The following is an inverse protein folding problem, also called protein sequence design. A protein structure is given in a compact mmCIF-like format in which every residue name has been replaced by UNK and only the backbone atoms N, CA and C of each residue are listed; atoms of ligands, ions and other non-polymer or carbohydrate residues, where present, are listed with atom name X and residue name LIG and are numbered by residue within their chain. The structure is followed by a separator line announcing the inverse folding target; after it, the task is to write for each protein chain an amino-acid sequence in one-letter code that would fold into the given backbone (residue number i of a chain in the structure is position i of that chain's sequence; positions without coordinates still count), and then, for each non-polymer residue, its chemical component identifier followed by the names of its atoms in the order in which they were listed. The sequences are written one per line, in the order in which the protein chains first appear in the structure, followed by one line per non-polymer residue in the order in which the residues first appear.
data_IF_683656068595
#
_entry.id   IF_683656068595
#
_cell.length_a   1.000
_cell.length_b   1.000
_cell.length_c   1.000
_cell.angle_alpha   90.00
_cell.angle_beta   90.00
_cell.angle_gamma   90.00
#
_symmetry.space_group_name_H-M   'P 1'
#
loop_
_entity.id
_entity.type
_entity.pdbx_description
1 polymer ?
#
# COMPACT_ATOMS: atom_id res chain seq x y z
N UNK A 1 40.12 38.73 -49.41
CA UNK A 1 40.99 38.10 -50.28
C UNK A 1 41.68 37.12 -49.53
N UNK A 2 41.86 36.05 -50.36
CA UNK A 2 42.48 34.52 -50.03
C UNK A 2 42.86 33.56 -49.12
N UNK A 3 42.07 32.73 -48.94
CA UNK A 3 42.49 31.62 -49.24
C UNK A 3 43.15 30.64 -48.20
N UNK A 4 43.52 29.27 -47.64
CA UNK A 4 42.47 27.84 -48.07
C UNK A 4 43.47 27.28 -47.44
N UNK A 5 42.74 26.22 -46.76
CA UNK A 5 43.31 24.69 -46.73
C UNK A 5 44.49 24.11 -45.64
N UNK A 6 43.38 23.12 -44.31
CA UNK A 6 43.36 21.76 -44.44
C UNK A 6 44.10 20.81 -45.08
N UNK A 7 44.35 20.27 -44.10
CA UNK A 7 44.75 18.63 -44.09
C UNK A 7 43.86 17.55 -42.84
N UNK A 8 42.76 16.71 -43.05
CA UNK A 8 42.58 15.77 -42.13
C UNK A 8 43.27 14.95 -41.88
N UNK A 9 43.30 14.13 -41.15
CA UNK A 9 43.05 12.79 -40.66
C UNK A 9 42.21 11.94 -39.82
N UNK A 10 41.69 10.44 -40.00
CA UNK A 10 40.50 9.88 -39.75
C UNK A 10 40.72 8.99 -38.65
N UNK A 11 39.84 8.81 -38.43
CA UNK A 11 39.32 7.67 -37.88
C UNK A 11 39.42 7.78 -35.67
N UNK A 12 38.50 7.04 -35.03
CA UNK A 12 37.28 6.29 -35.14
C UNK A 12 36.72 6.37 -33.78
N UNK A 13 35.40 6.31 -34.15
CA UNK A 13 34.06 5.75 -32.99
C UNK A 13 34.94 4.44 -31.99
N UNK A 14 33.61 4.41 -31.23
CA UNK A 14 33.08 3.28 -30.02
C UNK A 14 33.56 3.18 -28.99
N UNK A 15 33.05 3.65 -27.85
CA UNK A 15 31.61 3.01 -27.14
C UNK A 15 32.64 1.66 -26.25
N UNK A 16 32.45 2.10 -25.40
CA UNK A 16 31.64 0.51 -24.06
C UNK A 16 32.75 -0.41 -23.31
N UNK A 17 32.79 -0.26 -22.64
CA UNK A 17 32.79 -1.56 -21.42
C UNK A 17 33.21 -1.19 -19.98
N UNK A 18 32.48 -1.10 -19.22
CA UNK A 18 32.08 -1.98 -18.12
C UNK A 18 33.34 -2.62 -17.20
N UNK A 19 33.47 -1.97 -16.37
CA UNK A 19 34.84 -2.60 -15.37
C UNK A 19 33.96 -2.86 -14.54
N UNK A 20 33.80 -4.73 -13.98
CA UNK A 20 33.28 -5.56 -12.93
C UNK A 20 33.63 -5.39 -12.08
N UNK A 21 33.08 -5.31 -10.64
CA UNK A 21 33.70 -5.67 -9.48
C UNK A 21 34.80 -6.64 -9.38
N UNK A 22 35.89 -6.54 -8.44
CA UNK A 22 36.61 -7.23 -8.15
C UNK A 22 36.57 -7.72 -6.87
N UNK A 23 35.89 -9.00 -6.30
CA UNK A 23 36.16 -9.48 -5.02
C UNK A 23 37.01 -8.91 -4.05
N UNK A 24 36.73 -8.27 -2.90
CA UNK A 24 37.78 -8.79 -1.69
C UNK A 24 38.80 -9.32 -1.73
N UNK A 25 39.91 -9.64 -1.82
CA UNK A 25 40.81 -11.00 -1.79
C UNK A 25 40.99 -10.75 -0.11
N UNK A 26 40.65 -11.64 0.79
CA UNK A 26 40.90 -11.68 1.87
C UNK A 26 42.81 -11.80 2.15
N UNK A 27 43.08 -11.22 2.85
CA UNK A 27 44.78 -11.34 3.72
C UNK A 27 44.59 -13.12 3.77
N UNK A 28 45.62 -13.64 3.49
CA UNK A 28 45.73 -15.55 3.99
C UNK A 28 46.26 -14.87 5.31
N UNK A 29 45.71 -16.29 6.04
CA UNK A 29 46.19 -16.00 7.31
C UNK A 29 47.28 -16.48 7.42
N UNK A 30 48.23 -15.95 8.65
CA UNK A 30 49.33 -15.96 8.98
C UNK A 30 49.45 -17.57 9.75
N UNK A 31 50.15 -18.47 8.46
CA UNK A 31 50.53 -19.82 8.77
C UNK A 31 51.48 -19.61 10.41
N UNK A 32 50.46 -19.58 11.51
CA UNK A 32 51.52 -19.96 12.32
C UNK A 32 52.04 -21.14 12.40
N UNK A 33 53.57 -21.16 12.07
CA UNK A 33 54.84 -22.17 12.24
C UNK A 33 54.14 -22.68 13.73
N UNK A 34 53.29 -24.10 13.83
CA UNK A 34 53.12 -24.55 15.11
C UNK A 34 54.22 -25.54 14.87
N UNK A 35 55.35 -25.07 15.78
CA UNK A 35 56.82 -26.11 16.19
C UNK A 35 55.80 -27.03 17.17
N UNK A 36 56.03 -28.17 16.63
CA UNK A 36 55.30 -29.26 17.30
C UNK A 36 56.28 -30.00 18.65
N UNK A 37 55.21 -30.51 19.43
CA UNK A 37 55.85 -30.89 20.79
C UNK A 37 56.70 -30.55 22.14
N UNK A 38 56.00 -30.10 22.93
CA UNK A 38 55.95 -30.66 24.27
C UNK A 38 54.61 -30.29 25.48
N UNK A 39 54.29 -31.15 26.18
CA UNK A 39 53.16 -30.69 27.24
C UNK A 39 53.40 -29.61 27.51
N UNK A 40 51.69 -28.76 27.35
CA UNK A 40 51.95 -27.50 28.08
C UNK A 40 51.84 -27.93 29.32
N UNK A 41 52.80 -27.40 30.57
CA UNK A 41 52.71 -27.25 31.67
C UNK A 41 51.52 -26.25 31.76
N UNK A 42 51.26 -26.86 32.94
CA UNK A 42 50.29 -25.69 33.41
C UNK A 42 50.54 -24.57 33.53
N UNK A 43 49.39 -23.56 33.47
CA UNK A 43 49.94 -22.01 33.81
C UNK A 43 50.62 -21.62 35.50
N UNK A 44 50.17 -22.21 36.04
CA UNK A 44 50.29 -22.30 37.55
C UNK A 44 51.95 -22.85 37.88
N UNK A 45 52.43 -24.03 37.81
CA UNK A 45 53.58 -24.42 36.96
C UNK A 45 54.41 -23.36 36.13
N UNK A 46 53.55 -22.59 35.29
CA UNK A 46 55.12 -21.54 34.43
C UNK A 46 55.04 -20.70 35.95
N UNK A 47 54.04 -20.30 36.57
CA UNK A 47 54.52 -18.72 37.48
C UNK A 47 55.79 -19.79 38.67
N UNK A 48 55.06 -21.00 39.19
CA UNK A 48 56.06 -21.80 40.22
C UNK A 48 57.76 -21.87 39.69
N UNK A 49 57.68 -22.11 38.22
CA UNK A 49 59.14 -21.80 38.29
C UNK A 49 59.64 -20.87 37.91
N UNK A 50 59.20 -19.60 37.32
CA UNK A 50 59.53 -18.39 37.74
C UNK A 50 59.64 -17.69 39.37
N UNK A 51 59.35 -18.51 40.03
CA UNK A 51 59.33 -18.45 41.66
C UNK A 51 58.42 -16.87 41.55
N UNK A 52 57.59 -16.94 40.92
CA UNK A 52 56.61 -15.50 41.03
C UNK A 52 55.26 -16.03 42.05
N UNK A 53 54.63 -15.64 42.83
CA UNK A 53 53.36 -15.75 43.36
C UNK A 53 52.52 -16.50 42.31
N UNK A 54 51.32 -16.85 42.77
CA UNK A 54 50.62 -17.96 42.23
C UNK A 54 49.10 -17.52 41.88
N UNK A 55 49.48 -16.40 42.55
CA UNK A 55 47.71 -14.85 42.53
C UNK A 55 48.64 -14.33 40.97
N UNK A 56 47.10 -14.33 40.18
CA UNK A 56 47.49 -13.81 39.03
C UNK A 56 47.43 -12.29 38.33
N UNK A 57 48.30 -11.78 39.37
CA UNK A 57 48.28 -9.82 39.00
C UNK A 57 49.99 -9.40 39.19
N UNK A 58 50.58 -10.55 38.58
CA UNK A 58 52.12 -10.02 38.84
C UNK A 58 52.22 -9.28 37.85
N UNK A 59 53.10 -8.30 38.05
CA UNK A 59 52.91 -6.98 37.03
C UNK A 59 54.07 -7.63 35.88
N UNK A 60 53.56 -7.01 34.53
CA UNK A 60 54.76 -7.43 33.19
C UNK A 60 56.51 -6.94 33.57
N UNK A 61 57.07 -6.34 34.61
CA UNK A 61 57.67 -5.97 35.02
C UNK A 61 58.40 -6.76 35.72
N UNK A 62 57.83 -7.44 37.18
CA UNK A 62 57.61 -8.44 37.99
C UNK A 62 58.38 -9.85 36.73
N UNK A 63 57.20 -9.74 36.13
CA UNK A 63 57.75 -11.04 35.64
C UNK A 63 59.51 -11.04 34.58
N UNK A 64 59.76 -9.87 34.42
CA UNK A 64 61.13 -10.09 33.26
C UNK A 64 62.18 -9.89 34.29
N UNK A 65 61.77 -9.23 35.55
CA UNK A 65 63.01 -8.86 36.64
C UNK A 65 63.06 -10.08 36.68
N UNK A 66 62.06 -11.04 37.23
CA UNK A 66 62.02 -12.47 37.61
C UNK A 66 62.56 -13.51 36.75
N UNK A 67 62.70 -13.25 35.25
CA UNK A 67 62.74 -13.76 34.54
C UNK A 67 64.75 -13.31 34.26
N UNK A 68 64.87 -12.42 34.38
CA UNK A 68 66.40 -11.90 34.67
C UNK A 68 67.36 -12.43 35.79
N UNK A 69 66.56 -12.89 36.46
CA UNK A 69 67.20 -13.31 37.45
C UNK A 69 67.70 -14.77 37.63
N UNK A 70 66.79 -15.34 36.53
CA UNK A 70 66.40 -17.11 36.45
C UNK A 70 67.70 -16.99 35.43
N UNK A 71 68.18 -16.11 34.42
CA UNK A 71 68.64 -16.41 33.47
C UNK A 71 69.90 -16.08 33.66
N UNK A 72 70.28 -15.28 34.40
CA UNK A 72 71.66 -14.79 35.10
C UNK A 72 72.33 -16.07 35.77
N UNK A 73 71.13 -16.89 36.36
CA UNK A 73 71.54 -18.17 36.96
C UNK A 73 71.80 -19.52 36.42
N UNK A 74 71.25 -19.78 35.51
CA UNK A 74 71.10 -20.59 34.81
C UNK A 74 71.59 -20.79 33.17
N UNK A 75 71.69 -19.68 32.85
CA UNK A 75 72.38 -19.26 31.20
C UNK A 75 73.47 -20.38 30.71
N UNK A 76 73.31 -20.89 30.10
CA UNK A 76 75.15 -21.51 29.50
C UNK A 76 76.10 -20.74 29.70
N UNK A 77 76.23 -19.73 28.89
CA UNK A 77 77.25 -18.92 29.00
C UNK A 77 77.52 -18.13 30.17
N UNK A 78 76.57 -18.21 31.00
CA UNK A 78 77.04 -17.65 33.02
C UNK A 78 78.34 -18.23 33.52
N UNK A 79 79.28 -19.24 32.83
CA UNK A 79 79.60 -19.88 33.57
C UNK A 79 79.94 -20.63 34.69
N UNK A 80 78.34 -20.49 35.23
CA UNK A 80 78.15 -20.81 36.90
C UNK A 80 78.08 -22.55 36.74
N UNK A 81 78.38 -23.21 38.08
CA UNK A 81 78.40 -24.08 38.06
C UNK A 81 76.67 -24.79 38.10
N UNK A 82 75.68 -24.39 38.16
CA UNK A 82 74.60 -24.23 38.15
C UNK A 82 73.71 -23.99 36.79
N UNK A 83 74.86 -23.97 35.60
CA UNK A 83 74.55 -23.39 34.06
C UNK A 83 73.87 -24.69 33.70
N UNK A 84 72.81 -25.14 32.97
CA UNK A 84 71.89 -26.06 32.35
C UNK A 84 71.28 -25.56 31.52
N UNK A 85 71.58 -25.76 30.11
CA UNK A 85 70.91 -24.97 29.20
C UNK A 85 69.58 -25.85 29.02
N UNK A 86 69.36 -27.28 29.45
CA UNK A 86 67.73 -27.65 29.51
C UNK A 86 66.69 -27.33 30.58
N UNK A 87 67.31 -26.74 31.92
CA UNK A 87 66.66 -25.28 32.57
C UNK A 87 66.40 -24.29 32.21
N UNK A 88 67.35 -23.65 31.14
CA UNK A 88 67.21 -22.45 30.64
C UNK A 88 66.03 -22.29 29.71
N UNK A 89 65.62 -23.32 28.73
CA UNK A 89 64.80 -23.45 27.38
C UNK A 89 63.34 -23.96 28.26
N UNK A 90 63.59 -24.20 30.17
CA UNK A 90 62.23 -24.52 30.55
C UNK A 90 61.70 -23.17 31.17
N UNK A 91 62.78 -22.30 31.68
CA UNK A 91 62.35 -21.13 32.21
C UNK A 91 61.90 -19.82 30.96
N UNK A 92 62.97 -20.28 29.82
CA UNK A 92 62.29 -19.70 28.87
C UNK A 92 60.54 -19.56 28.26
N UNK A 93 60.25 -20.94 27.83
CA UNK A 93 59.52 -21.33 27.59
C UNK A 93 57.66 -20.95 29.10
N UNK A 94 58.40 -21.04 29.89
CA UNK A 94 57.15 -20.45 30.85
C UNK A 94 57.57 -19.13 30.94
N UNK A 95 58.23 -18.13 30.77
CA UNK A 95 57.99 -16.76 30.30
C UNK A 95 57.17 -16.43 29.67
N UNK A 96 57.22 -17.26 28.42
CA UNK A 96 56.89 -16.85 27.13
C UNK A 96 55.32 -17.35 27.36
N UNK A 97 54.82 -18.30 28.07
CA UNK A 97 53.80 -18.70 28.53
C UNK A 97 52.72 -17.53 29.44
N UNK A 98 53.39 -17.42 30.35
CA UNK A 98 53.25 -16.04 31.00
C UNK A 98 52.57 -14.97 30.47
N UNK A 99 53.48 -14.39 29.47
CA UNK A 99 53.30 -13.10 28.39
C UNK A 99 52.04 -13.54 28.19
N UNK A 100 51.90 -14.65 26.99
CA UNK A 100 51.19 -14.47 26.16
C UNK A 100 49.97 -14.71 26.88
N UNK A 101 49.83 -15.06 28.38
CA UNK A 101 48.28 -14.78 29.80
C UNK A 101 47.79 -13.39 29.94
N UNK A 102 49.22 -12.96 30.15
CA UNK A 102 49.09 -11.43 30.30
C UNK A 102 48.55 -10.47 29.25
N UNK A 103 49.08 -10.57 28.32
CA UNK A 103 48.46 -10.20 27.10
C UNK A 103 46.83 -10.30 26.63
N UNK A 104 46.53 -11.97 27.10
CA UNK A 104 44.97 -12.01 26.63
C UNK A 104 44.28 -11.76 27.96
N UNK A 105 44.40 -11.75 28.88
CA UNK A 105 44.14 -10.69 30.03
C UNK A 105 43.29 -9.13 29.92
N UNK A 106 44.83 -8.55 29.12
CA UNK A 106 44.38 -6.72 29.23
C UNK A 106 43.40 -6.97 27.58
N UNK A 107 43.07 -8.07 26.94
CA UNK A 107 42.32 -7.90 25.41
C UNK A 107 40.95 -8.12 26.11
N UNK A 108 41.14 -9.03 27.06
CA UNK A 108 39.63 -10.08 27.43
C UNK A 108 38.72 -8.17 28.79
N UNK A 109 39.92 -7.64 29.92
CA UNK A 109 39.14 -6.54 30.15
C UNK A 109 38.88 -5.39 29.29
N UNK A 110 39.72 -5.21 27.90
CA UNK A 110 38.81 -4.50 26.94
C UNK A 110 37.77 -4.38 26.46
N UNK A 111 37.61 -5.58 25.92
CA UNK A 111 36.40 -6.13 25.52
C UNK A 111 35.33 -5.92 26.65
N UNK A 112 35.68 -6.42 27.83
CA UNK A 112 34.46 -5.78 28.61
C UNK A 112 33.92 -4.66 29.23
N UNK A 113 34.82 -3.63 29.09
CA UNK A 113 35.13 -2.08 29.38
C UNK A 113 34.31 -1.71 28.02
N UNK A 114 34.85 -2.31 27.16
CA UNK A 114 33.38 -1.96 25.67
C UNK A 114 32.84 -1.86 25.73
N UNK A 115 31.87 -3.41 26.01
CA UNK A 115 30.89 -3.73 26.00
C UNK A 115 30.18 -3.11 27.41
N UNK A 116 30.15 -2.53 28.52
CA UNK A 116 29.71 -1.75 29.59
C UNK A 116 29.50 -0.25 28.97
N UNK A 117 30.90 0.25 28.04
CA UNK A 117 30.29 1.62 27.98
C UNK A 117 29.67 1.63 26.45
N UNK A 118 28.98 0.53 26.03
CA UNK A 118 28.03 0.21 25.01
C UNK A 118 26.35 0.16 25.54
N UNK A 119 26.26 -0.32 26.74
CA UNK A 119 25.30 -0.68 27.53
C UNK A 119 24.60 1.20 28.58
N UNK A 120 25.57 1.48 28.92
CA UNK A 120 25.48 2.43 29.99
C UNK A 120 24.98 4.05 28.44
N UNK A 121 25.63 4.27 27.36
CA UNK A 121 24.69 5.04 26.43
C UNK A 121 23.56 4.57 26.22
N UNK A 122 22.60 4.91 27.63
CA UNK A 122 21.19 5.28 26.90
C UNK A 122 20.83 5.82 25.41
N UNK A 123 20.27 5.28 24.36
CA UNK A 123 19.84 6.21 23.60
C UNK A 123 18.64 7.38 23.56
N UNK A 124 19.64 8.11 23.93
CA UNK A 124 19.58 9.58 23.27
C UNK A 124 18.28 9.98 22.38
N UNK A 125 17.06 10.28 22.16
CA UNK A 125 16.34 10.25 20.85
C UNK A 125 17.05 11.52 20.13
N UNK A 126 18.20 10.59 18.87
CA UNK A 126 19.13 11.58 18.31
C UNK A 126 17.70 11.86 17.00
N UNK A 127 16.97 12.28 17.28
CA UNK A 127 15.53 13.20 16.05
C UNK A 127 15.85 14.47 16.04
N UNK A 128 17.21 15.15 16.22
CA UNK A 128 17.25 16.34 15.11
C UNK A 128 18.57 16.08 14.27
N UNK A 129 18.10 15.12 13.47
CA UNK A 129 18.43 15.09 11.70
C UNK A 129 18.05 15.97 11.35
N UNK A 130 18.76 16.96 11.00
CA UNK A 130 18.82 18.10 9.75
C UNK A 130 18.62 17.54 8.77
N UNK A 131 17.63 17.82 7.76
CA UNK A 131 17.24 18.18 6.76
C UNK A 131 18.79 18.07 5.94
N UNK A 132 19.03 16.89 5.30
CA UNK A 132 19.96 16.76 4.52
C UNK A 132 19.93 17.39 3.16
N UNK A 133 20.10 18.61 2.40
CA UNK A 133 19.65 18.75 1.69
C UNK A 133 20.32 18.55 0.14
N UNK A 134 21.04 17.08 0.05
CA UNK A 134 21.66 16.78 -0.43
C UNK A 134 22.79 17.42 -1.25
N UNK A 135 23.32 18.69 -0.43
CA UNK A 135 24.66 19.15 -0.75
C UNK A 135 24.06 20.67 -1.97
N UNK A 136 22.51 20.59 -2.36
CA UNK A 136 21.69 21.06 -2.41
C UNK A 136 21.39 22.58 -1.60
N UNK A 137 22.19 24.17 -2.73
CA UNK A 137 22.07 25.61 -2.02
C UNK A 137 23.04 25.65 -1.12
N UNK A 138 23.48 26.69 -0.88
CA UNK A 138 24.43 27.92 0.06
C UNK A 138 23.43 28.90 0.71
N UNK A 139 23.37 29.21 1.87
CA UNK A 139 22.70 30.48 2.52
C UNK A 139 22.49 30.16 4.08
N UNK A 140 21.34 30.62 4.79
CA UNK A 140 20.85 30.45 5.63
C UNK A 140 20.08 29.04 6.02
N UNK A 141 19.83 28.17 7.62
CA UNK A 141 19.07 26.89 7.00
C UNK A 141 17.87 27.04 5.88
N UNK A 142 16.51 28.22 5.97
CA UNK A 142 15.49 28.56 5.57
C UNK A 142 15.83 29.03 4.43
N UNK A 143 17.18 29.86 3.75
CA UNK A 143 17.28 30.13 2.19
C UNK A 143 17.44 28.57 1.34
N UNK A 144 18.39 27.13 2.52
CA UNK A 144 18.52 26.46 1.51
C UNK A 144 17.08 25.49 2.36
N UNK A 145 16.55 25.58 2.71
CA UNK A 145 14.84 24.81 2.42
C UNK A 145 14.19 25.56 1.76
N UNK A 146 13.93 26.54 1.23
CA UNK A 146 13.12 27.30 0.12
C UNK A 146 14.04 26.73 -1.26
N UNK A 147 14.85 26.64 -1.20
CA UNK A 147 15.85 26.17 -2.62
C UNK A 147 16.08 24.42 -2.57
N UNK A 148 15.51 23.71 -1.62
CA UNK A 148 15.85 22.23 -1.76
C UNK A 148 14.17 21.63 -1.61
N UNK A 149 13.02 22.99 -1.55
CA UNK A 149 11.77 22.30 -2.29
C UNK A 149 11.52 23.04 -3.16
N UNK A 150 12.12 23.89 -3.66
CA UNK A 150 11.85 23.78 -5.67
C UNK A 150 12.82 23.21 -6.00
N UNK A 151 14.08 22.51 -5.90
CA UNK A 151 15.19 21.25 -6.37
C UNK A 151 14.22 19.64 -6.33
N UNK A 152 13.62 19.97 -4.99
CA UNK A 152 12.58 18.30 -5.08
C UNK A 152 11.30 18.60 -6.23
N UNK A 153 10.63 19.73 -6.33
CA UNK A 153 9.76 20.13 -7.35
C UNK A 153 10.26 19.56 -8.81
N UNK A 154 11.34 20.62 -9.25
CA UNK A 154 11.90 20.23 -9.88
C UNK A 154 12.51 18.68 -10.57
N UNK A 155 12.92 18.13 -9.78
CA UNK A 155 13.57 16.82 -9.70
C UNK A 155 12.36 15.80 -9.95
N UNK A 156 10.99 15.75 -9.44
CA UNK A 156 9.75 15.44 -9.42
C UNK A 156 9.15 15.29 -10.76
N UNK A 157 9.39 16.32 -11.23
CA UNK A 157 8.98 16.95 -12.57
C UNK A 157 9.47 16.31 -13.84
N UNK A 158 10.89 16.13 -13.93
CA UNK A 158 12.27 15.81 -14.49
C UNK A 158 11.59 14.30 -14.90
N UNK A 159 11.09 13.48 -13.82
CA UNK A 159 11.21 11.56 -13.04
C UNK A 159 9.62 11.87 -13.70
N UNK A 160 8.57 12.71 -13.91
CA UNK A 160 7.18 12.24 -14.38
C UNK A 160 7.69 11.97 -16.09
N UNK A 161 8.21 13.40 -16.28
CA UNK A 161 8.29 13.41 -17.65
C UNK A 161 9.05 12.09 -18.44
N UNK A 162 10.02 11.87 -17.57
CA UNK A 162 11.19 10.71 -18.39
C UNK A 162 10.26 9.06 -17.72
N UNK A 163 9.25 9.00 -16.76
CA UNK A 163 8.51 7.94 -16.87
C UNK A 163 7.56 8.25 -18.39
N UNK A 164 6.92 9.32 -18.51
CA UNK A 164 6.26 9.18 -19.39
C UNK A 164 6.80 9.07 -20.90
N UNK A 165 7.99 9.09 -21.13
CA UNK A 165 8.90 9.50 -22.03
C UNK A 165 9.23 7.65 -22.16
N UNK A 166 9.35 6.96 -21.42
CA UNK A 166 9.89 5.83 -21.48
C UNK A 166 8.46 4.86 -21.40
N UNK A 167 7.32 5.60 -20.70
CA UNK A 167 5.72 4.91 -21.31
C UNK A 167 5.27 4.72 -22.59
N UNK A 168 5.64 6.11 -23.45
CA UNK A 168 5.64 6.35 -24.89
C UNK A 168 6.72 5.20 -25.91
N UNK A 169 7.68 5.20 -25.08
CA UNK A 169 9.01 4.22 -25.71
C UNK A 169 8.74 2.78 -25.78
N UNK A 170 7.72 2.02 -24.59
CA UNK A 170 7.19 0.93 -24.39
C UNK A 170 6.50 0.63 -24.97
N UNK A 171 5.57 1.45 -25.75
CA UNK A 171 4.19 1.26 -26.17
C UNK A 171 4.69 1.45 -27.69
N UNK A 172 5.30 2.33 -27.98
CA UNK A 172 5.96 2.45 -29.50
C UNK A 172 6.58 1.20 -30.14
N UNK A 173 7.78 0.44 -28.71
CA UNK A 173 8.45 -0.66 -29.54
C UNK A 173 7.27 -1.80 -28.91
N UNK A 174 6.09 -2.00 -28.23
CA UNK A 174 5.06 -3.25 -28.37
C UNK A 174 4.89 -2.75 -29.50
N UNK A 175 4.50 -1.83 -29.89
CA UNK A 175 3.48 -1.63 -31.51
C UNK A 175 4.61 -1.53 -32.87
N UNK A 176 5.77 -1.66 -32.71
CA UNK A 176 6.50 -2.19 -34.08
C UNK A 176 6.30 -3.34 -34.33
N UNK A 177 5.80 -4.68 -33.58
CA UNK A 177 5.63 -5.48 -34.32
C UNK A 177 4.16 -5.86 -35.07
N UNK A 178 2.66 -4.43 -35.45
CA UNK A 178 1.82 -4.73 -35.67
C UNK A 178 0.93 -3.58 -36.22
N UNK A 179 1.28 -2.30 -35.75
CA UNK A 179 0.22 -1.07 -36.16
C UNK A 179 1.05 -0.09 -36.79
N UNK A 180 -0.66 0.02 -37.82
CA UNK A 180 -0.54 1.19 -38.91
C UNK A 180 -0.46 2.35 -38.70
N UNK A 181 0.42 3.25 -39.65
CA UNK A 181 0.31 4.86 -39.89
C UNK A 181 -0.93 6.04 -39.41
N UNK A 182 -2.13 4.90 -39.34
CA UNK A 182 -3.55 5.25 -38.82
C UNK A 182 -3.43 6.27 -37.02
N UNK A 183 -2.97 5.20 -37.02
CA UNK A 183 -2.92 5.23 -35.06
C UNK A 183 -2.43 6.35 -34.70
N UNK A 184 -1.07 6.59 -35.28
CA UNK A 184 -0.35 7.35 -34.88
C UNK A 184 -1.23 9.11 -35.14
N UNK A 185 -1.55 9.04 -36.63
CA UNK A 185 -2.12 10.35 -36.68
C UNK A 185 -3.73 10.59 -36.06
N UNK A 186 -4.26 9.35 -35.66
CA UNK A 186 -5.27 9.42 -34.46
C UNK A 186 -4.72 10.26 -32.88
N UNK A 187 -4.20 9.64 -32.73
CA UNK A 187 -3.23 10.35 -31.23
C UNK A 187 -2.92 11.55 -31.35
N UNK A 188 -1.79 11.81 -32.38
CA UNK A 188 -1.69 13.16 -32.63
C UNK A 188 -2.68 14.41 -32.56
N UNK A 189 -3.14 14.07 -33.68
CA UNK A 189 -4.58 15.07 -33.31
C UNK A 189 -5.50 14.88 -32.26
N UNK A 190 -5.32 14.30 -31.59
CA UNK A 190 -6.15 14.14 -30.45
C UNK A 190 -4.97 15.14 -29.21
N UNK A 191 -3.82 14.77 -29.32
CA UNK A 191 -2.56 15.34 -28.46
C UNK A 191 -2.53 16.83 -28.75
N UNK A 192 -2.82 17.31 -30.19
CA UNK A 192 -3.20 18.35 -30.62
C UNK A 192 -4.68 19.32 -30.32
N UNK A 193 -5.48 18.28 -30.14
CA UNK A 193 -7.09 18.93 -29.57
C UNK A 193 -6.95 19.17 -28.25
N UNK A 194 -6.30 18.01 -27.32
CA UNK A 194 -6.00 18.77 -26.24
C UNK A 194 -5.26 19.69 -25.35
N UNK A 195 -4.37 19.69 -26.07
CA UNK A 195 -2.86 21.16 -26.27
C UNK A 195 -3.88 22.69 -26.33
N UNK A 196 -4.51 22.44 -27.95
CA UNK A 196 -5.37 23.52 -27.77
C UNK A 196 -6.79 24.05 -26.67
N UNK A 197 -7.08 23.02 -25.92
CA UNK A 197 -8.53 23.23 -25.57
C UNK A 197 -8.00 23.34 -24.04
N UNK A 198 -6.47 23.14 -23.77
CA UNK A 198 -5.61 23.93 -22.40
C UNK A 198 -5.17 25.11 -22.52
N UNK A 199 -4.80 25.67 -24.33
CA UNK A 199 -4.68 26.96 -24.43
C UNK A 199 -5.94 28.05 -24.06
N UNK A 200 -6.80 26.96 -24.94
CA UNK A 200 -8.25 28.19 -25.11
C UNK A 200 -9.07 27.76 -23.22
N UNK A 201 -8.23 27.32 -22.46
CA UNK A 201 -9.30 27.28 -21.25
C UNK A 201 -7.98 28.24 -20.54
N UNK A 202 -7.04 28.34 -20.81
CA UNK A 202 -5.85 29.10 -20.26
C UNK A 202 -5.95 30.80 -20.63
N UNK A 203 -6.23 30.90 -21.40
CA UNK A 203 -7.00 32.36 -22.17
C UNK A 203 -8.58 32.32 -21.54
N UNK A 204 -9.21 31.44 -21.67
CA UNK A 204 -10.40 31.85 -21.08
C UNK A 204 -10.21 32.08 -19.63
N UNK A 205 -9.16 31.78 -18.60
CA UNK A 205 -9.10 31.76 -16.92
C UNK A 205 -8.46 33.35 -17.03
N UNK A 206 -7.69 33.82 -17.51
CA UNK A 206 -6.80 34.95 -18.17
C UNK A 206 -7.93 36.11 -17.92
N UNK A 207 -8.73 36.01 -19.12
CA UNK A 207 -10.19 36.81 -19.59
C UNK A 207 -10.54 37.13 -17.93
N UNK A 208 -11.26 35.73 -17.49
CA UNK A 208 -12.19 35.86 -16.47
C UNK A 208 -11.07 36.41 -15.75
N UNK A 209 -10.11 36.17 -15.23
CA UNK A 209 -8.97 36.56 -13.83
C UNK A 209 -8.83 38.76 -14.35
N UNK A 210 -8.83 39.24 -15.57
CA UNK A 210 -8.79 40.44 -16.35
C UNK A 210 -10.31 41.27 -16.11
N UNK A 211 -11.19 40.21 -16.58
CA UNK A 211 -12.99 41.00 -15.80
C UNK A 211 -12.81 41.03 -14.37
N UNK A 212 -12.24 39.67 -13.85
CA UNK A 212 -12.46 40.26 -12.23
C UNK A 212 -13.75 39.32 -11.67
N UNK A 213 -14.33 38.16 -12.54
CA UNK A 213 -14.80 37.24 -12.32
C UNK A 213 -14.47 36.22 -10.57
N UNK A 214 -13.43 36.21 -10.44
CA UNK A 214 -13.23 36.01 -9.10
C UNK A 214 -13.05 36.42 -7.81
N UNK A 215 -12.95 38.15 -8.23
CA UNK A 215 -12.63 38.79 -7.05
C UNK A 215 -14.03 38.84 -6.41
N UNK A 216 -15.37 38.45 -6.51
CA UNK A 216 -16.58 38.27 -5.70
C UNK A 216 -17.18 37.09 -5.02
N UNK A 217 -16.76 35.85 -5.18
CA UNK A 217 -16.57 34.50 -5.27
C UNK A 217 -16.97 34.12 -3.48
N UNK A 218 -18.16 33.86 -3.59
CA UNK A 218 -18.64 32.83 -2.30
C UNK A 218 -17.57 32.14 -1.09
N UNK A 219 -17.36 32.78 -0.50
CA UNK A 219 -16.45 32.02 0.88
C UNK A 219 -15.17 32.89 0.55
N UNK A 220 -14.82 34.18 -0.20
CA UNK A 220 -13.51 34.77 -0.52
C UNK A 220 -13.23 35.19 1.11
N UNK A 221 -11.81 35.15 1.50
CA UNK A 221 -11.49 35.54 2.73
C UNK A 221 -12.21 35.33 3.69
N UNK A 222 -13.26 34.04 3.90
CA UNK A 222 -13.51 33.71 5.03
C UNK A 222 -12.75 32.45 5.32
N UNK A 223 -12.30 31.64 6.75
CA UNK A 223 -11.98 30.80 6.69
C UNK A 223 -12.57 29.78 6.04
N UNK A 224 -11.90 28.60 5.48
CA UNK A 224 -12.77 27.15 5.37
C UNK A 224 -13.43 26.72 6.22
N UNK A 225 -14.44 26.58 6.26
CA UNK A 225 -15.49 26.13 7.10
C UNK A 225 -15.07 25.05 7.55
N UNK A 226 -14.45 24.65 9.30
CA UNK A 226 -13.65 23.68 9.77
C UNK A 226 -14.38 22.45 9.15
N UNK A 227 -14.03 21.67 8.58
CA UNK A 227 -14.42 20.70 8.00
C UNK A 227 -14.55 19.91 8.98
N UNK A 228 -15.81 18.62 8.76
CA UNK A 228 -15.82 17.17 10.19
C UNK A 228 -14.57 16.85 10.07
N UNK A 229 -13.41 17.13 11.30
CA UNK A 229 -12.42 16.98 11.53
C UNK A 229 -12.68 15.27 12.29
N UNK A 230 -12.51 14.11 11.22
CA UNK A 230 -12.15 12.74 11.76
C UNK A 230 -10.55 13.08 12.43
N UNK A 231 -10.80 13.12 13.72
CA UNK A 231 -9.47 12.74 14.55
C UNK A 231 -8.57 11.57 14.39
N UNK A 232 -9.25 10.55 14.36
CA UNK A 232 -8.49 9.70 13.66
C UNK A 232 -8.16 9.47 12.48
N UNK A 233 -8.37 10.32 11.43
CA UNK A 233 -7.53 10.53 10.14
C UNK A 233 -6.79 11.41 10.01
N UNK A 234 -5.31 11.10 9.09
CA UNK A 234 -4.24 12.32 8.74
C UNK A 234 -4.96 13.04 7.97
N UNK A 235 -4.87 14.59 8.73
CA UNK A 235 -5.33 15.53 7.17
C UNK A 235 -5.14 15.66 6.10
N UNK A 236 -3.90 15.06 5.54
CA UNK A 236 -3.84 14.50 4.49
C UNK A 236 -4.76 13.57 3.30
N UNK A 237 -4.76 12.46 4.42
CA UNK A 237 -5.72 11.46 4.05
C UNK A 237 -7.16 11.88 3.76
N UNK A 238 -7.66 12.99 4.67
CA UNK A 238 -9.06 13.59 5.25
C UNK A 238 -9.70 13.85 3.95
N UNK A 239 -8.34 15.45 3.29
CA UNK A 239 -8.28 16.28 2.37
C UNK A 239 -8.64 15.41 1.03
N UNK A 240 -8.01 14.54 0.93
CA UNK A 240 -8.03 13.37 -0.44
C UNK A 240 -9.38 13.23 -0.48
N UNK A 241 -9.34 12.04 0.61
CA UNK A 241 -11.16 11.68 0.49
C UNK A 241 -12.42 12.59 0.52
N UNK A 242 -12.16 13.76 0.84
CA UNK A 242 -13.05 14.60 0.55
C UNK A 242 -13.53 15.46 -0.59
N UNK A 243 -12.27 15.65 -1.06
CA UNK A 243 -11.87 15.93 -2.93
C UNK A 243 -12.36 15.00 -3.64
N UNK A 244 -12.17 13.25 -3.53
CA UNK A 244 -12.87 11.92 -3.90
C UNK A 244 -14.45 12.67 -3.95
N UNK A 245 -14.76 12.24 -2.60
CA UNK A 245 -16.33 12.79 -2.22
C UNK A 245 -17.20 13.71 -3.26
N UNK A 246 -16.22 15.01 -3.24
CA UNK A 246 -17.01 15.98 -3.93
C UNK A 246 -16.89 15.97 -5.30
N UNK A 247 -16.09 14.98 -5.80
CA UNK A 247 -16.06 14.90 -6.99
C UNK A 247 -17.10 13.39 -7.43
N UNK A 248 -17.34 12.83 -6.80
CA UNK A 248 -18.56 11.99 -6.51
C UNK A 248 -18.13 10.80 -7.20
N UNK A 249 -16.71 10.44 -6.25
CA UNK A 249 -15.63 9.44 -6.62
C UNK A 249 -15.96 8.07 -5.61
N UNK A 250 -16.37 6.82 -6.28
CA UNK A 250 -17.46 6.01 -5.56
C UNK A 250 -16.04 4.63 -5.79
N UNK A 251 -15.68 4.44 -4.16
CA UNK A 251 -14.88 2.78 -4.65
C UNK A 251 -15.21 1.88 -4.94
N UNK A 252 -14.52 1.35 -5.76
CA UNK A 252 -15.26 0.62 -6.53
C UNK A 252 -16.35 -0.74 -5.95
N UNK A 253 -15.72 -1.32 -5.03
CA UNK A 253 -16.85 -2.31 -4.45
C UNK A 253 -18.51 -1.77 -4.00
N UNK A 254 -18.30 -0.62 -3.92
CA UNK A 254 -19.67 0.37 -3.49
C UNK A 254 -20.24 -0.11 -4.58
N UNK A 255 -19.39 0.50 -5.94
CA UNK A 255 -20.59 0.09 -7.46
C UNK A 255 -21.02 -0.82 -7.23
N UNK A 256 -20.21 -2.01 -7.15
CA UNK A 256 -19.98 -3.19 -7.44
C UNK A 256 -21.32 -3.99 -6.46
N UNK A 257 -21.49 -3.19 -5.29
CA UNK A 257 -22.71 -3.94 -4.41
C UNK A 257 -24.22 -2.87 -5.13
N UNK A 258 -24.02 -1.80 -5.56
CA UNK A 258 -25.27 -0.88 -6.34
C UNK A 258 -25.63 -2.44 -7.25
N UNK A 259 -24.88 -2.64 -8.09
CA UNK A 259 -25.13 -3.29 -9.64
C UNK A 259 -25.22 -4.35 -8.82
N UNK A 260 -24.72 -4.97 -7.92
CA UNK A 260 -25.50 -6.46 -7.52
C UNK A 260 -26.96 -6.32 -6.58
N UNK A 261 -27.52 -5.06 -6.21
CA UNK A 261 -28.58 -5.09 -5.60
C UNK A 261 -29.56 -4.66 -6.85
N UNK A 262 -29.25 -3.76 -8.00
CA UNK A 262 -30.27 -3.74 -9.07
C UNK A 262 -30.30 -4.63 -9.55
N UNK A 263 -28.86 -5.61 -9.88
CA UNK A 263 -29.12 -6.49 -11.16
C UNK A 263 -30.22 -7.88 -10.41
N UNK A 264 -29.76 -8.39 -9.30
CA UNK A 264 -31.34 -8.83 -8.52
C UNK A 264 -32.47 -8.73 -7.94
N UNK A 265 -32.87 -7.14 -8.12
CA UNK A 265 -34.13 -6.25 -8.00
C UNK A 265 -34.83 -6.76 -9.51
N UNK A 266 -34.25 -6.51 -10.71
CA UNK A 266 -34.48 -6.71 -12.33
C UNK A 266 -34.66 -8.32 -12.42
N UNK A 267 -33.93 -8.92 -11.94
CA UNK A 267 -34.37 -10.63 -11.49
C UNK A 267 -35.02 -11.14 -11.13
N UNK A 268 -35.48 -10.76 -9.82
CA UNK A 268 -36.49 -10.56 -9.07
C UNK A 268 -38.03 -10.14 -9.83
N UNK A 269 -38.20 -8.75 -10.37
CA UNK A 269 -39.14 -8.23 -11.50
C UNK A 269 -39.16 -9.34 -12.22
N UNK A 270 -37.98 -9.61 -13.50
CA UNK A 270 -38.58 -10.61 -14.41
C UNK A 270 -39.18 -11.84 -13.82
N UNK A 271 -38.68 -12.37 -13.60
CA UNK A 271 -39.41 -13.72 -12.51
C UNK A 271 -40.75 -13.54 -12.01
N UNK A 272 -41.09 -12.53 -10.98
CA UNK A 272 -42.53 -12.36 -11.22
C UNK A 272 -43.14 -11.76 -12.01
N UNK A 273 -43.07 -11.52 -12.96
CA UNK A 273 -43.55 -11.09 -13.91
C UNK A 273 -43.99 -12.43 -14.88
N UNK A 274 -42.57 -13.20 -15.05
CA UNK A 274 -42.98 -14.72 -16.09
C UNK A 274 -43.67 -15.52 -15.18
N UNK A 275 -44.06 -15.21 -13.49
CA UNK A 275 -44.80 -16.19 -12.98
C UNK A 275 -46.41 -15.58 -13.00
N UNK A 276 -46.87 -14.03 -13.47
CA UNK A 276 -47.77 -13.65 -13.27
C UNK A 276 -48.79 -13.37 -14.55
N UNK A 277 -47.57 -14.23 -15.82
CA UNK A 277 -48.35 -14.45 -17.28
C UNK A 277 -49.13 -15.95 -17.17
N UNK A 278 -48.22 -16.63 -16.45
CA UNK A 278 -49.10 -18.06 -15.81
C UNK A 278 -49.92 -17.89 -15.37
N UNK A 279 -51.37 -18.80 -15.81
CA UNK A 279 -52.31 -19.35 -15.10
C UNK A 279 -52.51 -19.87 -13.72
N UNK A 280 -53.40 -19.65 -13.00
CA UNK A 280 -53.53 -20.65 -12.21
C UNK A 280 -55.07 -21.63 -11.98
N UNK A 281 -55.07 -22.82 -12.49
CA UNK A 281 -53.91 -23.79 -11.87
C UNK A 281 -53.00 -23.83 -13.10
N UNK A 282 -51.77 -24.30 -12.79
CA UNK A 282 -51.23 -23.88 -14.29
C UNK A 282 -51.04 -25.79 -15.11
N UNK A 283 -51.55 -25.21 -15.93
CA UNK A 283 -51.44 -26.36 -17.16
C UNK A 283 -50.43 -26.98 -17.75
N UNK A 284 -50.37 -28.10 -17.95
CA UNK A 284 -49.36 -28.89 -18.53
C UNK A 284 -48.07 -27.94 -19.11
N UNK A 285 -48.12 -27.60 -20.07
CA UNK A 285 -47.69 -26.56 -21.55
C UNK A 285 -46.86 -25.66 -20.04
N UNK A 286 -47.65 -24.83 -19.53
CA UNK A 286 -47.28 -23.91 -18.89
C UNK A 286 -46.51 -24.30 -17.73
N UNK A 287 -46.75 -25.17 -17.34
CA UNK A 287 -45.18 -26.06 -16.57
C UNK A 287 -44.01 -26.03 -17.06
N UNK A 288 -44.32 -26.98 -18.27
CA UNK A 288 -42.97 -26.90 -19.36
C UNK A 288 -42.56 -25.30 -19.12
N UNK A 289 -43.34 -24.55 -19.35
CA UNK A 289 -42.57 -23.09 -19.74
C UNK A 289 -41.99 -22.43 -18.57
N UNK A 290 -42.25 -22.70 -17.40
CA UNK A 290 -42.53 -22.08 -15.65
C UNK A 290 -41.03 -22.35 -15.85
N UNK A 291 -40.54 -23.79 -16.09
CA UNK A 291 -39.11 -24.53 -16.12
C UNK A 291 -38.59 -23.93 -17.00
N UNK A 292 -38.25 -23.67 -17.95
CA UNK A 292 -37.54 -23.33 -19.09
C UNK A 292 -37.12 -21.57 -18.62
N UNK A 293 -38.70 -20.89 -17.56
CA UNK A 293 -37.87 -19.68 -17.09
C UNK A 293 -37.68 -19.69 -16.01
N UNK A 294 -36.97 -21.05 -14.97
CA UNK A 294 -36.55 -21.13 -13.76
C UNK A 294 -35.07 -21.47 -14.52
N UNK A 295 -34.61 -22.30 -15.44
CA UNK A 295 -33.46 -22.88 -15.69
C UNK A 295 -32.46 -21.20 -16.82
N UNK A 296 -33.78 -20.55 -17.26
CA UNK A 296 -32.56 -19.37 -17.74
C UNK A 296 -32.20 -18.26 -16.18
N UNK A 297 -33.58 -18.26 -15.40
CA UNK A 297 -32.90 -17.74 -14.27
C UNK A 297 -31.77 -18.29 -13.68
N UNK A 298 -31.58 -19.62 -13.57
CA UNK A 298 -30.70 -20.15 -12.80
C UNK A 298 -29.64 -20.00 -13.41
N UNK A 299 -29.21 -19.88 -14.67
CA UNK A 299 -28.06 -18.98 -15.60
C UNK A 299 -27.68 -17.76 -15.07
N UNK A 300 -28.88 -16.91 -14.99
CA UNK A 300 -28.59 -15.35 -14.51
C UNK A 300 -28.04 -15.04 -13.55
N UNK A 301 -28.67 -16.19 -12.36
CA UNK A 301 -28.60 -16.66 -11.08
C UNK A 301 -26.93 -16.96 -10.81
N UNK A 302 -26.34 -17.91 -11.55
CA UNK A 302 -24.97 -18.22 -11.57
C UNK A 302 -24.07 -16.87 -11.59
N UNK A 303 -24.51 -16.04 -12.97
CA UNK A 303 -23.59 -15.08 -12.97
C UNK A 303 -23.61 -13.77 -11.96
N UNK A 304 -24.50 -13.67 -11.20
CA UNK A 304 -24.98 -12.75 -10.51
C UNK A 304 -24.28 -13.10 -9.02
N UNK A 305 -24.30 -15.07 -8.44
CA UNK A 305 -23.41 -15.15 -7.51
C UNK A 305 -22.11 -15.53 -7.92
N UNK A 306 -21.34 -15.27 -9.54
CA UNK A 306 -20.28 -14.75 -9.34
C UNK A 306 -19.65 -13.25 -9.42
N UNK A 307 -20.55 -12.50 -9.49
CA UNK A 307 -20.48 -11.02 -9.08
C UNK A 307 -20.00 -10.57 -7.64
N UNK A 308 -21.04 -11.81 -6.86
CA UNK A 308 -20.93 -11.87 -5.06
C UNK A 308 -19.69 -12.44 -4.84
N UNK A 309 -19.14 -13.17 -5.01
CA UNK A 309 -17.98 -13.57 -5.14
C UNK A 309 -17.02 -12.14 -5.89
N UNK A 310 -16.62 -12.11 -7.01
CA UNK A 310 -15.93 -10.55 -7.16
C UNK A 310 -15.79 -9.39 -5.87
N UNK A 311 -17.02 -9.22 -5.54
CA UNK A 311 -17.85 -8.06 -4.89
C UNK A 311 -16.94 -8.64 -3.13
N UNK A 312 -17.45 -9.78 -2.73
CA UNK A 312 -16.43 -10.85 -1.46
C UNK A 312 -14.78 -10.43 -1.39
N UNK A 313 -14.46 -10.66 -2.55
CA UNK A 313 -12.78 -10.54 -2.65
C UNK A 313 -12.14 -9.01 -2.29
N UNK A 314 -13.14 -7.79 -3.26
CA UNK A 314 -12.83 -6.98 -3.16
C UNK A 314 -12.85 -6.09 -1.54
N UNK A 315 -14.33 -6.38 -0.68
CA UNK A 315 -14.93 -5.64 0.31
C UNK A 315 -13.88 -5.75 1.89
N UNK A 316 -13.92 -4.45 1.83
CA UNK A 316 -12.80 -4.33 3.03
C UNK A 316 -12.92 -5.29 4.59
N UNK A 317 -14.19 -5.17 4.51
CA UNK A 317 -15.00 -5.49 5.89
C UNK A 317 -15.85 -6.90 5.73
N UNK A 318 -15.52 -7.89 6.50
CA UNK A 318 -16.36 -8.98 6.45
C UNK A 318 -17.58 -8.86 6.89
N UNK A 319 -17.79 -8.18 7.79
CA UNK A 319 -19.48 -7.76 7.86
C UNK A 319 -20.00 -7.40 6.21
N UNK A 320 -19.57 -6.65 5.91
CA UNK A 320 -20.67 -6.00 4.72
C UNK A 320 -20.08 -7.45 3.24
N UNK A 321 -19.72 -8.52 3.32
CA UNK A 321 -19.37 -9.41 2.68
C UNK A 321 -21.01 -10.04 2.24
N UNK A 322 -21.20 -10.71 0.98
CA UNK A 322 -22.84 -11.19 1.05
C UNK A 322 -23.12 -12.59 0.57
N UNK A 323 -24.05 -13.22 0.74
CA UNK A 323 -24.04 -14.33 0.49
C UNK A 323 -24.97 -14.77 -1.09
N UNK A 324 -24.23 -15.88 -1.00
CA UNK A 324 -25.16 -16.38 -2.75
C UNK A 324 -26.50 -16.51 -2.52
N UNK A 325 -26.74 -16.06 -3.80
CA UNK A 325 -28.67 -16.03 -4.03
C UNK A 325 -28.86 -17.56 -4.05
N UNK A 326 -29.90 -18.43 -3.38
CA UNK A 326 -30.36 -19.48 -4.14
C UNK A 326 -31.19 -19.64 -4.55
N UNK A 327 -31.33 -20.53 -6.02
CA UNK A 327 -32.83 -20.91 -6.84
C UNK A 327 -33.87 -21.25 -6.06
N UNK A 328 -33.87 -21.61 -5.34
CA UNK A 328 -35.45 -22.28 -4.50
C UNK A 328 -35.82 -21.27 -3.59
N UNK A 329 -34.77 -20.35 -3.00
CA UNK A 329 -35.43 -19.43 -2.11
C UNK A 329 -36.11 -18.10 -2.98
N UNK A 330 -35.56 -17.80 -4.46
CA UNK A 330 -36.36 -16.96 -4.84
C UNK A 330 -37.19 -17.54 -5.32
N UNK A 331 -37.12 -18.56 -6.06
CA UNK A 331 -38.68 -19.28 -6.54
C UNK A 331 -39.74 -19.27 -5.34
N UNK A 332 -39.69 -19.29 -3.67
CA UNK A 332 -40.32 -19.32 -3.21
C UNK A 332 -40.89 -18.18 -3.17
N UNK A 333 -40.01 -17.16 -3.00
CA UNK A 333 -40.92 -15.94 -2.90
C UNK A 333 -41.38 -15.12 -4.08
N UNK A 334 -41.04 -15.71 -5.34
CA UNK A 334 -41.77 -15.19 -6.38
C UNK A 334 -43.25 -15.81 -6.24
N UNK A 335 -43.34 -17.53 -5.95
CA UNK A 335 -44.47 -17.38 -5.53
C UNK A 335 -45.63 -17.04 -4.83
N UNK A 336 -44.62 -16.77 -3.68
CA UNK A 336 -45.97 -15.79 -2.24
C UNK A 336 -46.05 -14.43 -2.80
N UNK A 337 -45.40 -14.24 -3.93
CA UNK A 337 -45.35 -12.87 -3.97
C UNK A 337 -46.51 -12.57 -5.01
N UNK A 338 -46.54 -13.83 -5.94
CA UNK A 338 -47.23 -13.48 -6.97
C UNK A 338 -49.00 -13.80 -6.34
N UNK A 339 -48.87 -14.82 -5.32
CA UNK A 339 -50.16 -15.26 -4.33
C UNK A 339 -50.68 -13.63 -3.93
N UNK A 340 -49.45 -13.36 -2.84
CA UNK A 340 -50.03 -12.02 -2.49
C UNK A 340 -50.60 -11.04 -3.44
N UNK A 341 -49.79 -10.65 -4.16
CA UNK A 341 -50.53 -9.81 -5.70
C UNK A 341 -51.46 -10.07 -6.20
N UNK A 342 -52.12 -11.51 -6.35
CA UNK A 342 -53.44 -11.71 -6.82
C UNK A 342 -54.34 -11.64 -5.79
N UNK A 343 -54.30 -11.95 -4.54
CA UNK A 343 -55.17 -11.96 -2.92
C UNK A 343 -55.27 -9.96 -3.50
N UNK A 344 -54.38 -9.12 -3.39
CA UNK A 344 -54.78 -7.97 -3.27
C UNK A 344 -55.23 -7.10 -4.39
N UNK A 345 -55.10 -7.60 -5.58
CA UNK A 345 -55.95 -7.37 -6.87
C UNK A 345 -57.58 -7.87 -6.47
N UNK A 346 -57.74 -9.42 -5.79
CA UNK A 346 -59.36 -9.86 -5.55
C UNK A 346 -59.80 -8.96 -4.76
N UNK A 347 -59.19 -8.20 -3.40
CA UNK A 347 -59.62 -7.53 -2.31
C UNK A 347 -59.75 -6.05 -3.13
N UNK A 348 -58.96 -5.57 -3.77
CA UNK A 348 -59.50 -4.83 -4.51
C UNK A 348 -60.55 -4.40 -5.26
N UNK A 349 -60.80 -5.46 -5.98
CA UNK A 349 -61.89 -5.46 -6.96
C UNK A 349 -63.05 -5.93 -5.97
N UNK A 350 -63.19 -6.28 -5.07
CA UNK A 350 -64.26 -6.84 -3.91
C UNK A 350 -64.44 -5.17 -3.72
N UNK A 351 -63.60 -4.79 -3.14
CA UNK A 351 -63.86 -3.53 -2.43
C UNK A 351 -64.17 -2.36 -3.19
N UNK A 352 -63.75 -2.03 -4.73
CA UNK A 352 -64.39 -1.49 -5.73
C UNK A 352 -66.40 -1.79 -6.14
N UNK A 353 -66.40 -3.38 -6.01
CA UNK A 353 -67.58 -3.68 -5.99
C UNK A 353 -68.59 -3.38 -4.93
N UNK A 354 -67.91 -2.98 -3.59
CA UNK A 354 -69.18 -2.77 -2.49
C UNK A 354 -69.36 -1.04 -2.56
N UNK A 355 -68.25 -0.63 -2.72
CA UNK A 355 -68.08 0.99 -3.57
C UNK A 355 -69.19 1.24 -4.29
N UNK A 356 -69.01 0.30 -5.71
CA UNK A 356 -70.26 0.62 -6.61
C UNK A 356 -71.67 0.26 -5.77
N UNK A 357 -71.72 -0.73 -5.12
CA UNK A 357 -72.93 -1.30 -4.27
C UNK A 357 -73.61 0.05 -3.41
N UNK A 358 -72.67 0.18 -2.72
CA UNK A 358 -73.14 1.56 -1.64
C UNK A 358 -73.80 2.93 -2.49
N UNK A 359 -72.88 3.19 -3.52
CA UNK A 359 -73.26 4.53 -4.37
C UNK A 359 -74.46 4.22 -4.77
N UNK A 360 -75.05 2.93 -5.46
CA UNK A 360 -76.24 2.84 -6.27
C UNK A 360 -77.03 2.62 -4.95
N UNK A 361 -76.85 2.22 -4.02
CA UNK A 361 -77.95 1.99 -2.68
C UNK A 361 -78.26 3.76 -1.90
N UNK A 362 -77.11 4.52 -2.58
CA UNK A 362 -77.51 5.95 -1.47
C UNK A 362 -77.88 6.59 -3.10
N UNK A 363 -77.48 6.43 -4.09
CA UNK A 363 -78.80 7.30 -5.31
C UNK A 363 -79.70 6.51 -5.30
N UNK A 364 -80.29 5.48 -4.93
CA UNK A 364 -81.75 4.51 -4.85
C UNK A 364 -82.14 5.74 -3.61
N UNK A 365 -81.77 5.57 -2.45
CA UNK A 365 -82.06 6.17 -1.26
C UNK A 365 -82.28 7.96 -1.55
N UNK A 366 -81.65 8.66 -2.53
CA UNK A 366 -81.69 10.00 -3.08
C UNK A 366 -83.03 9.87 -3.88
N UNK A 367 -83.19 9.16 -4.77
CA UNK A 367 -83.99 9.09 -5.34
C UNK A 367 -85.67 8.85 -4.68
N UNK A 368 -85.34 7.91 -3.91
CA UNK A 368 -86.66 7.76 -3.07
C UNK A 368 -87.29 9.41 -2.16
N UNK A 369 -86.04 9.28 -1.53
CA UNK A 369 -86.26 10.65 -0.60
C UNK A 369 -86.78 12.02 -1.40
N UNK A 370 -86.21 12.19 -2.56
CA UNK A 370 -86.71 13.45 -3.62
C UNK A 370 -88.21 13.15 -4.30
N UNK A 371 -88.43 12.03 -4.38
CA UNK A 371 -90.25 11.41 -4.63
C UNK A 371 -90.54 11.35 -3.31
N UNK A 372 -90.73 11.28 -1.90
CA UNK A 372 -91.22 11.69 -0.88
C UNK A 372 -91.05 12.84 -0.45
N UNK A 373 -90.38 13.88 -0.50
CA UNK A 373 -90.16 15.67 -0.67
C UNK A 373 -91.09 16.05 -1.56
N UNK A 374 -91.43 15.81 -2.76
CA UNK A 374 -92.00 16.34 -3.88
C UNK A 374 -93.64 16.30 -3.31
N UNK A 375 -94.02 14.82 -3.10
CA UNK A 375 -95.25 13.81 -2.21
C UNK A 375 -95.55 15.54 -1.12
N UNK A 376 -94.67 14.96 -0.61
CA UNK A 376 -94.86 16.00 1.14
C UNK A 376 -95.20 17.65 0.67
N UNK A 377 -94.76 18.08 -0.48
CA UNK A 377 -94.84 19.29 -0.92
C UNK A 377 -96.04 19.85 -2.06
N UNK A 378 -96.43 18.72 -2.50
CA UNK A 378 -97.67 18.78 -3.18
C UNK A 378 -98.68 18.89 -2.09
N UNK A 379 -98.60 17.44 -0.95
CA UNK A 379 -99.79 17.74 0.03
C UNK A 379 -100.11 19.16 0.42
N UNK A 380 -99.17 19.68 1.70
CA UNK A 380 -98.69 21.33 1.64
C UNK A 380 -99.30 22.24 0.58
N UNK A 381 -99.34 21.85 -0.46
CA UNK A 381 -99.95 23.14 -1.89
C UNK A 381 -101.65 23.23 -1.43
N UNK A 382 -102.16 21.60 -1.38
CA UNK A 382 -103.56 21.56 -1.59
C UNK A 382 -104.22 21.42 -0.12
N UNK A 383 -103.89 22.14 1.12
CA UNK A 383 -104.39 22.69 2.29
C UNK A 383 -104.30 24.20 2.09
#
# INVERSE_FOLDING_TARGET
MQRSMLQCLVCGELRGALLPLLPQRCPPPLRRLSHAHRKSRSLRESYQLLQLPEGRDSSQAEVKEAYLHMAKLYHPDSGAATADPALFSQIEEAYRAVLAHLAGQRAEKKEEEEKEDRETKGQAPQHRQYLSYEGVGSGTPSERERRYRQYRVDRATEQVLDYRQGVLERVAAAEEGAVSTRDMRKRSRQIKITQAVERLVEDLILESMARGDFRNLSGSGKPLCKFDHNPYADPMTHNLNRILIDNGYQPQWIVAQKEIRETAEKLRTWLLESRAILGEPLTSAEQARWREHCQAFSENLATLNKKVDDFNLIVPLLSKQMVHFSLQREMDRALRADRERRMKRQREREEERERERTEERDKAKAHQDAGWGFFSWVQNLLK
#
